data_IF_941249197919
#
_entry.id   IF_941249197919
#
_cell.length_a   1.000
_cell.length_b   1.000
_cell.length_c   1.000
_cell.angle_alpha   90.00
_cell.angle_beta   90.00
_cell.angle_gamma   90.00
#
_symmetry.space_group_name_H-M   'P 1'
#
loop_
_entity.id
_entity.type
_entity.pdbx_description
1 polymer ?
#
# COMPACT_ATOMS: atom_id res chain seq x y z
N UNK A 1 12.46 2.18 -1.64
CA UNK A 1 11.08 0.97 -1.35
C UNK A 1 10.63 0.80 -2.45
N UNK A 2 10.76 -0.87 -2.20
CA UNK A 2 10.06 -1.15 -3.41
C UNK A 2 8.56 -1.65 -3.57
N UNK A 3 7.87 -1.60 -4.68
CA UNK A 3 6.14 -1.55 -4.86
C UNK A 3 6.25 -2.39 -5.69
N UNK A 4 4.55 -2.89 -5.85
CA UNK A 4 4.28 -4.19 -6.78
C UNK A 4 3.21 -3.04 -7.40
N UNK A 5 3.11 -3.08 -8.60
CA UNK A 5 1.87 -2.43 -9.44
C UNK A 5 1.75 -3.80 -10.99
N UNK A 6 0.57 -2.69 -10.85
CA UNK A 6 -0.18 -3.87 -12.56
C UNK A 6 -1.23 -2.80 -13.00
N UNK A 7 -1.95 -2.95 -14.22
CA UNK A 7 -2.99 -1.83 -14.48
C UNK A 7 -4.11 -2.77 -14.87
N UNK A 8 -5.20 -2.07 -14.10
CA UNK A 8 -6.29 -3.15 -14.72
C UNK A 8 -8.00 -1.55 -15.39
N UNK A 9 -8.00 -2.06 -15.96
CA UNK A 9 -8.88 -1.33 -16.72
C UNK A 9 -8.69 0.16 -16.94
N UNK A 10 -7.70 0.71 -17.26
CA UNK A 10 -7.40 1.76 -17.16
C UNK A 10 -6.75 2.64 -15.86
N UNK A 11 -6.55 1.74 -15.16
CA UNK A 11 -5.96 2.66 -14.02
C UNK A 11 -5.22 1.63 -12.97
N UNK A 12 -3.99 2.33 -12.85
CA UNK A 12 -2.52 1.58 -12.34
C UNK A 12 -3.11 1.31 -10.76
N UNK A 13 -2.80 0.03 -10.08
CA UNK A 13 -2.99 -0.07 -9.02
C UNK A 13 -1.79 -0.74 -8.33
N UNK A 14 -1.91 -0.63 -7.24
CA UNK A 14 -0.45 -1.16 -6.43
C UNK A 14 -0.49 -1.02 -5.13
N UNK A 15 0.57 -1.62 -4.51
CA UNK A 15 1.05 -1.42 -3.03
C UNK A 15 2.11 -1.54 -2.64
N UNK A 16 2.82 -1.26 -1.43
CA UNK A 16 4.64 -1.07 -1.30
C UNK A 16 4.08 -2.49 -0.94
N UNK A 17 6.33 -3.04 -1.25
CA UNK A 17 5.79 -4.26 -0.52
C UNK A 17 6.31 -4.57 0.42
N UNK A 18 6.41 -3.52 1.52
CA UNK A 18 6.17 -3.83 2.86
C UNK A 18 5.16 -3.72 3.32
N UNK A 19 4.11 -3.35 3.17
CA UNK A 19 2.79 -2.61 3.37
C UNK A 19 1.56 -2.99 2.31
N UNK A 20 1.63 -4.90 2.51
CA UNK A 20 0.24 -4.83 1.13
C UNK A 20 -1.20 -4.77 0.83
N UNK A 21 -1.09 -4.31 2.74
CA UNK A 21 -2.54 -4.35 2.97
C UNK A 21 -3.12 -3.06 2.77
N UNK A 22 -2.25 -2.15 2.36
CA UNK A 22 -2.29 -0.28 1.73
C UNK A 22 -3.06 -0.49 -0.02
N UNK A 23 -3.26 -0.85 -0.52
CA UNK A 23 -3.60 -0.52 -1.95
C UNK A 23 -3.83 0.07 -2.60
N UNK A 24 -3.50 1.20 -3.39
CA UNK A 24 -3.70 2.39 -4.02
C UNK A 24 -4.03 2.26 -5.50
N UNK A 25 -4.15 3.29 -6.14
CA UNK A 25 -4.44 3.64 -7.47
C UNK A 25 -4.05 4.85 -7.93
N UNK A 26 -4.03 4.94 -9.39
CA UNK A 26 -3.46 6.25 -9.82
C UNK A 26 -4.06 6.25 -11.48
N UNK A 27 -4.09 7.49 -12.42
CA UNK A 27 -4.33 6.87 -13.93
C UNK A 27 -3.17 7.35 -14.51
N UNK A 28 -1.75 7.15 -13.70
CA UNK A 28 -0.80 7.19 -14.43
C UNK A 28 -0.07 6.26 -13.20
N UNK A 29 1.14 6.18 -13.62
CA UNK A 29 2.42 6.03 -12.28
C UNK A 29 2.61 6.88 -11.77
N UNK A 30 3.26 8.23 -12.34
CA UNK A 30 3.42 8.91 -11.43
C UNK A 30 2.49 9.12 -10.16
N UNK A 31 1.17 9.32 -10.65
CA UNK A 31 0.14 9.60 -9.69
C UNK A 31 -0.12 8.29 -8.61
N UNK A 32 -0.03 7.11 -9.47
CA UNK A 32 0.45 5.90 -8.64
C UNK A 32 1.52 6.08 -7.04
N UNK A 33 3.03 6.64 -8.00
CA UNK A 33 3.61 7.08 -7.11
C UNK A 33 3.75 7.77 -5.73
N UNK A 34 2.94 9.14 -6.11
CA UNK A 34 2.92 9.93 -5.43
C UNK A 34 1.72 9.71 -4.14
N UNK A 35 0.34 8.73 -4.29
CA UNK A 35 -0.11 8.22 -3.60
C UNK A 35 -0.13 6.76 -3.06
N UNK A 36 1.41 6.21 -3.57
CA UNK A 36 2.17 5.26 -2.63
C UNK A 36 3.15 6.13 -1.65
N UNK A 37 3.59 7.01 -1.73
CA UNK A 37 4.35 8.00 -1.00
C UNK A 37 3.76 8.58 0.05
N UNK A 38 2.52 8.80 -0.38
CA UNK A 38 1.55 9.79 0.75
C UNK A 38 1.35 8.28 1.68
N UNK A 39 0.71 7.11 1.43
CA UNK A 39 0.73 5.97 2.32
C UNK A 39 2.03 5.75 3.51
N UNK A 40 3.12 5.55 2.92
CA UNK A 40 4.07 5.45 3.67
C UNK A 40 4.68 6.73 4.56
N UNK A 41 4.53 7.47 4.47
CA UNK A 41 4.69 8.68 5.02
C UNK A 41 3.42 8.63 6.11
N UNK A 42 2.41 8.37 5.64
CA UNK A 42 1.27 7.94 7.00
C UNK A 42 1.74 6.99 8.00
N UNK A 43 1.93 5.88 7.48
CA UNK A 43 2.05 4.74 8.00
C UNK A 43 3.60 4.97 8.89
N UNK A 44 4.30 5.80 8.39
CA UNK A 44 5.72 5.83 9.14
C UNK A 44 5.74 6.86 9.84
N UNK A 45 4.49 7.62 9.97
CA UNK A 45 4.10 8.68 11.28
C UNK A 45 3.52 8.78 12.19
N UNK A 46 2.70 7.36 11.98
CA UNK A 46 1.99 6.80 13.12
C UNK A 46 0.52 7.39 12.99
N UNK A 47 0.42 8.24 11.89
CA UNK A 47 -1.05 8.74 11.54
C UNK A 47 -2.28 7.92 11.00
N UNK A 48 -2.21 6.79 10.90
CA UNK A 48 -2.85 5.77 10.81
C UNK A 48 -3.30 4.81 11.92
N UNK A 49 -4.33 5.10 12.75
CA UNK A 49 -4.78 4.57 13.96
C UNK A 49 -4.74 3.00 14.05
N UNK A 50 -4.79 2.32 12.88
CA UNK A 50 -5.00 1.21 12.69
C UNK A 50 -3.66 0.35 11.89
N UNK A 51 -2.61 0.41 12.69
CA UNK A 51 -1.44 -0.73 11.62
C UNK A 51 -1.58 -1.85 12.21
N UNK A 52 -1.45 -2.34 10.70
CA UNK A 52 -2.23 -4.00 11.20
C UNK A 52 -0.85 -4.85 11.33
N UNK A 53 -0.78 -5.86 12.26
CA UNK A 53 -0.13 -6.58 12.75
C UNK A 53 -0.15 -7.72 12.40
N UNK A 54 0.89 -8.27 12.33
CA UNK A 54 0.93 -10.27 12.02
C UNK A 54 0.97 -11.10 13.34
N UNK A 55 -0.09 -12.05 13.55
CA UNK A 55 0.38 -13.06 14.16
C UNK A 55 -0.45 -14.34 13.84
N UNK A 56 -0.24 -14.96 14.72
CA UNK A 56 -0.47 -16.22 14.55
C UNK A 56 -1.42 -16.96 15.23
N UNK A 57 -2.22 -17.63 14.81
CA UNK A 57 -3.72 -18.51 15.33
C UNK A 57 -3.53 -19.94 15.48
N UNK A 58 -3.57 -20.02 16.92
CA UNK A 58 -3.00 -21.73 16.79
C UNK A 58 -4.65 -22.64 16.88
N UNK A 59 -4.44 -23.23 16.13
CA UNK A 59 -5.88 -23.74 15.71
C UNK A 59 -5.57 -25.48 16.10
N UNK A 60 -6.12 -26.01 16.75
CA UNK A 60 -5.80 -27.63 17.29
C UNK A 60 -7.32 -28.27 16.86
#
# INVERSE_FOLDING_TARGET
>A
MKYIYWKDEGMWLGYLEEYPDYMTQGESIEELEINLKDIYKELTSGNIPCIRKVAELQVS
#
